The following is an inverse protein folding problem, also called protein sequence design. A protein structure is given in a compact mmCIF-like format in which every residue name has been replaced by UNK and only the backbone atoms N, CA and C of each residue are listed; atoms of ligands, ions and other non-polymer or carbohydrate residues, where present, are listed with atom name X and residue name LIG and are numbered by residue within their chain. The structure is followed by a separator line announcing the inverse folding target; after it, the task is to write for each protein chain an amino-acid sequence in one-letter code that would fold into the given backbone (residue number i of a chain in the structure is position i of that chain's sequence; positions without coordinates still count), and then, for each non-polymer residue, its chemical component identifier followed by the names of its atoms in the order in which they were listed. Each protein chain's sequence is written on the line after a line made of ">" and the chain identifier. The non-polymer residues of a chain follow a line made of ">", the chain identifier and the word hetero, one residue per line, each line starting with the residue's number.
data_IF_657147172934
#
_entry.id   IF_657147172934
#
_cell.length_a   1.000
_cell.length_b   1.000
_cell.length_c   1.000
_cell.angle_alpha   90.00
_cell.angle_beta   90.00
_cell.angle_gamma   90.00
#
_symmetry.space_group_name_H-M   'P 1'
#
loop_
_entity.id
_entity.type
_entity.pdbx_description
1 polymer ?
#
# COMPACT_ATOMS: atom_id res chain seq x y z
N UNK A 1 -4.54 5.84 -6.29
CA UNK A 1 -5.24 5.13 -5.44
C UNK A 1 -3.84 4.59 -3.87
N UNK A 2 -2.81 4.96 -4.95
CA UNK A 2 -1.64 4.01 -3.84
C UNK A 2 -1.73 5.14 -2.53
N UNK A 3 -1.84 6.58 -3.00
CA UNK A 3 -1.22 7.56 -1.71
C UNK A 3 -2.80 7.20 -0.92
N UNK A 4 -3.76 6.98 -1.42
CA UNK A 4 -4.85 6.94 -0.06
C UNK A 4 -4.94 6.05 0.62
N UNK A 5 -4.69 4.48 -0.16
CA UNK A 5 -3.97 3.23 0.86
C UNK A 5 -3.39 3.77 2.02
N UNK A 6 -2.31 4.53 1.02
CA UNK A 6 -1.07 4.44 2.41
C UNK A 6 -1.60 5.21 4.05
N UNK A 7 -2.19 6.59 3.03
CA UNK A 7 -2.59 7.11 4.65
C UNK A 7 -3.86 7.24 5.72
N UNK A 8 -4.69 5.94 4.55
CA UNK A 8 -6.02 5.26 5.78
C UNK A 8 -5.22 3.94 6.54
N UNK A 9 -3.85 3.52 5.95
CA UNK A 9 -3.31 2.29 6.94
C UNK A 9 -2.50 2.62 7.91
N UNK A 10 -1.60 4.39 7.49
CA UNK A 10 -1.02 5.24 8.45
C UNK A 10 -2.03 5.63 9.94
N UNK A 11 -3.14 5.77 9.47
CA UNK A 11 -4.20 6.45 10.12
C UNK A 11 -5.05 5.47 11.32
N UNK A 12 -5.36 4.58 10.65
CA UNK A 12 -5.25 2.92 11.24
C UNK A 12 -4.53 2.14 11.71
N UNK A 13 -3.02 2.56 11.80
CA UNK A 13 -2.04 1.86 12.60
C UNK A 13 -2.35 1.82 14.00
N UNK A 14 -2.09 3.25 14.77
CA UNK A 14 -2.33 2.93 16.38
C UNK A 14 -3.24 2.73 16.78
N UNK A 15 -4.93 2.61 16.17
CA UNK A 15 -6.17 2.30 16.90
C UNK A 15 -5.67 0.47 16.48
N UNK A 16 -5.05 -0.20 15.68
CA UNK A 16 -5.46 -1.65 15.37
C UNK A 16 -3.95 -2.20 16.17
N UNK A 17 -2.74 -0.99 16.62
CA UNK A 17 -1.96 -1.94 16.91
C UNK A 17 -1.91 -1.57 18.40
N UNK A 18 -2.29 -0.34 19.09
CA UNK A 18 -2.86 0.46 20.47
C UNK A 18 -3.65 -0.90 21.29
N UNK A 19 -4.23 -1.83 20.74
CA UNK A 19 -5.24 -2.56 21.51
C UNK A 19 -4.92 -2.85 23.07
N UNK A 20 -5.92 -2.39 24.10
CA UNK A 20 -5.99 -2.27 25.45
C UNK A 20 -6.91 -3.50 25.90
N UNK A 21 -6.16 -4.48 26.96
CA UNK A 21 -6.78 -6.19 27.19
C UNK A 21 -8.47 -5.55 27.50
N UNK A 22 -9.18 -6.09 26.84
CA UNK A 22 -10.71 -6.23 27.70
C UNK A 22 -11.31 -6.18 29.51
N UNK A 23 -10.19 -6.76 29.89
CA UNK A 23 -10.26 -6.84 31.67
C UNK A 23 -8.78 -7.69 31.90
N UNK A 24 -8.24 -7.71 32.85
CA UNK A 24 -7.17 -8.26 33.90
C UNK A 24 -6.53 -9.75 33.48
N UNK A 25 -7.90 -9.99 32.84
CA UNK A 25 -7.30 -11.99 32.73
C UNK A 25 -5.82 -12.23 32.11
N UNK A 26 -5.31 -12.94 31.99
CA UNK A 26 -4.36 -13.36 30.91
C UNK A 26 -5.23 -13.54 29.41
N UNK A 27 -6.10 -14.19 29.14
CA UNK A 27 -6.88 -14.32 27.86
C UNK A 27 -7.15 -12.99 27.15
N UNK A 28 -7.89 -12.03 28.14
CA UNK A 28 -8.03 -10.45 27.61
C UNK A 28 -6.67 -10.08 26.88
N UNK A 29 -5.60 -10.08 28.00
CA UNK A 29 -3.83 -9.41 27.46
C UNK A 29 -3.77 -10.25 26.38
N UNK A 30 -3.50 -12.13 26.22
CA UNK A 30 -3.24 -12.43 24.83
C UNK A 30 -3.96 -11.95 23.67
N UNK A 31 -5.26 -12.05 24.09
CA UNK A 31 -6.24 -11.25 22.46
C UNK A 31 -5.71 -10.43 22.68
N UNK A 32 -5.65 -9.41 22.84
CA UNK A 32 -5.31 -7.70 22.47
C UNK A 32 -3.50 -8.15 21.92
N UNK A 33 -2.76 -8.71 22.45
CA UNK A 33 -1.70 -8.95 22.04
C UNK A 33 -1.60 -9.72 20.42
N UNK A 34 -2.82 -10.62 20.58
CA UNK A 34 -3.05 -11.15 19.18
C UNK A 34 -3.37 -10.19 17.73
N UNK A 35 -4.49 -9.05 18.57
CA UNK A 35 -5.08 -8.64 17.50
C UNK A 35 -4.17 -7.39 17.57
N UNK A 36 -3.29 -6.79 18.01
CA UNK A 36 -1.81 -6.23 17.80
C UNK A 36 -1.05 -6.35 16.90
N UNK A 37 -0.58 -7.99 17.00
CA UNK A 37 0.42 -8.61 15.87
C UNK A 37 -0.45 -8.46 14.82
N UNK A 38 -1.81 -8.87 14.11
CA UNK A 38 -2.07 -8.99 13.60
C UNK A 38 -2.36 -7.61 13.04
N UNK A 39 -2.81 -6.48 13.39
CA UNK A 39 -2.75 -4.74 12.99
C UNK A 39 -1.39 -4.85 12.33
N UNK A 40 -0.29 -4.72 12.98
CA UNK A 40 1.12 -5.02 13.00
C UNK A 40 1.50 -5.75 11.31
N UNK A 41 1.40 -6.78 11.36
CA UNK A 41 1.59 -7.90 9.70
C UNK A 41 0.68 -7.01 8.84
N UNK A 42 -0.63 -6.30 8.85
CA UNK A 42 -1.46 -5.71 7.76
C UNK A 42 -0.51 -4.21 7.47
N UNK A 43 0.02 -3.70 8.45
CA UNK A 43 0.54 -2.73 7.67
C UNK A 43 2.12 -3.20 7.42
N UNK A 44 2.86 -4.27 7.22
CA UNK A 44 4.04 -4.23 6.88
C UNK A 44 3.38 -5.05 5.23
N UNK A 45 2.55 -5.91 4.96
CA UNK A 45 1.75 -6.18 4.22
C UNK A 45 1.50 -5.16 3.15
N UNK A 46 0.64 -3.92 3.58
CA UNK A 46 0.06 -2.62 2.97
C UNK A 46 1.34 -1.96 2.55
N UNK A 47 2.34 -1.72 3.29
CA UNK A 47 3.63 -0.71 2.38
C UNK A 47 4.06 -1.83 1.49
N UNK A 48 3.94 -3.23 1.60
CA UNK A 48 4.79 -3.90 0.10
C UNK A 48 3.75 -3.97 -0.88
N UNK A 49 2.43 -3.31 -0.60
CA UNK A 49 1.47 -3.13 -1.55
C UNK A 49 1.72 -2.46 -2.20
N UNK A 50 1.80 -0.94 -1.47
CA UNK A 50 2.27 0.39 -1.56
C UNK A 50 3.24 0.64 -2.85
N UNK A 51 4.50 -0.13 -2.11
CA UNK A 51 6.06 -0.16 -3.28
C UNK A 51 5.21 -0.89 -4.42
N UNK A 52 4.66 -1.98 -4.53
CA UNK A 52 4.52 -2.49 -5.88
C UNK A 52 3.74 -2.08 -6.52
N UNK A 53 2.37 -1.15 -6.18
CA UNK A 53 1.72 -0.40 -7.10
C UNK A 53 2.26 0.64 -7.76
N UNK A 54 3.23 1.58 -6.92
CA UNK A 54 4.21 2.08 -7.18
C UNK A 54 4.85 2.47 -8.71
N UNK A 55 5.43 1.18 -8.35
CA UNK A 55 6.41 0.12 -9.55
C UNK A 55 5.49 0.07 -10.73
N UNK A 56 4.21 -0.14 -10.51
CA UNK A 56 3.51 -0.49 -11.73
C UNK A 56 2.85 0.87 -12.16
N UNK A 57 2.70 1.83 -11.73
CA UNK A 57 2.46 2.78 -12.59
C UNK A 57 3.36 3.72 -12.89
N UNK A 58 4.23 2.99 -12.16
CA UNK A 58 6.06 3.96 -12.86
C UNK A 58 6.41 3.07 -14.65
N UNK A 59 6.21 1.72 -14.74
CA UNK A 59 5.95 0.96 -15.82
C UNK A 59 5.29 1.32 -16.51
N UNK A 60 3.95 1.78 -16.31
CA UNK A 60 2.88 1.94 -17.10
C UNK A 60 3.36 2.97 -17.81
N UNK A 61 3.62 4.46 -16.88
CA UNK A 61 3.96 5.43 -17.50
C UNK A 61 4.97 5.62 -18.56
N UNK A 62 6.10 4.69 -18.07
CA UNK A 62 7.00 4.36 -19.31
C UNK A 62 6.94 4.37 -20.50
N UNK A 63 6.01 3.25 -20.25
CA UNK A 63 5.33 2.21 -21.64
C UNK A 63 4.68 3.12 -22.29
N UNK A 64 3.78 3.76 -22.27
CA UNK A 64 3.36 5.22 -22.50
C UNK A 64 3.75 6.06 -23.40
N UNK A 65 4.47 6.48 -22.70
CA UNK A 65 5.78 7.87 -22.84
C UNK A 65 6.28 7.07 -24.36
N UNK A 66 6.77 5.74 -24.49
CA UNK A 66 7.73 5.01 -25.53
C UNK A 66 6.69 5.23 -26.52
N UNK A 67 5.27 4.29 -26.54
CA UNK A 67 4.45 4.17 -27.36
C UNK A 67 3.96 6.05 -28.15
N UNK A 68 3.93 6.79 -27.54
CA UNK A 68 3.71 8.50 -27.84
C UNK A 68 4.72 8.89 -28.74
N UNK A 69 5.79 8.21 -28.18
CA UNK A 69 7.21 8.84 -28.97
C UNK A 69 7.46 8.11 -30.07
N UNK A 70 7.25 6.67 -30.49
CA UNK A 70 6.70 5.96 -31.63
C UNK A 70 5.54 6.52 -32.77
N UNK A 71 4.75 6.79 -32.09
CA UNK A 71 3.52 7.74 -32.90
C UNK A 71 3.94 8.94 -33.03
N UNK A 72 4.77 9.39 -32.72
CA UNK A 72 5.43 10.98 -33.23
C UNK A 72 6.63 10.99 -34.40
N UNK A 73 7.16 9.39 -34.30
CA UNK A 73 8.31 9.12 -34.76
C UNK A 73 7.63 9.16 -36.86
N UNK A 74 6.45 7.92 -36.46
CA UNK A 74 5.80 7.74 -37.53
C UNK A 74 4.94 8.48 -38.01
N UNK A 75 4.24 9.27 -37.56
CA UNK A 75 3.74 10.46 -37.53
C UNK A 75 4.35 11.69 -38.78
N UNK A 76 5.54 12.01 -38.30
CA UNK A 76 6.89 12.88 -39.01
C UNK A 76 7.00 12.10 -40.07
N UNK A 77 7.21 10.66 -40.14
CA UNK A 77 7.97 9.95 -41.31
C UNK A 77 6.69 10.01 -42.52
N UNK A 78 5.56 10.17 -42.16
CA UNK A 78 4.47 9.80 -43.45
C UNK A 78 3.93 10.79 -43.55
N UNK A 79 4.30 12.25 -43.23
CA UNK A 79 4.06 13.35 -43.56
C UNK A 79 5.28 13.97 -44.47
#
# INVERSE_FOLDING_TARGET
>A
MGCAVDTVSTAAAGPTTAIVPAAADEVSALTATQFAAHGHLYQAVSAQAAAIHQMFVEVMTASAGSYAATEAANAAAAG
#
